data_IF_059795520110
#
_entry.id   IF_059795520110
#
_cell.length_a   1.000
_cell.length_b   1.000
_cell.length_c   1.000
_cell.angle_alpha   90.00
_cell.angle_beta   90.00
_cell.angle_gamma   90.00
#
_symmetry.space_group_name_H-M   'P 1'
#
loop_
_entity.id
_entity.type
_entity.pdbx_description
1 polymer ?
#
# COMPACT_ATOMS: atom_id res chain seq x y z
N UNK A 1 -16.66 9.21 10.45
CA UNK A 1 -16.72 10.37 9.97
C UNK A 1 -15.15 11.00 10.08
N UNK A 2 -14.59 10.54 11.43
CA UNK A 2 -13.61 11.37 12.34
C UNK A 2 -12.70 10.58 11.55
N UNK A 3 -12.31 9.03 11.46
CA UNK A 3 -11.58 8.67 11.36
C UNK A 3 -10.97 8.52 9.88
N UNK A 4 -11.80 8.42 9.10
CA UNK A 4 -11.65 8.99 7.45
C UNK A 4 -10.71 10.02 7.35
N UNK A 5 -11.35 11.29 8.62
CA UNK A 5 -10.59 12.67 8.09
C UNK A 5 -9.13 12.40 8.46
N UNK A 6 -8.94 12.01 9.71
CA UNK A 6 -7.26 11.66 10.16
C UNK A 6 -6.29 11.05 9.46
N UNK A 7 -7.28 9.51 8.67
CA UNK A 7 -6.60 8.73 7.85
C UNK A 7 -6.24 9.62 6.80
N UNK A 8 -7.13 10.63 6.01
CA UNK A 8 -6.58 11.38 4.63
C UNK A 8 -5.96 12.22 5.16
N UNK A 9 -6.03 12.75 6.43
CA UNK A 9 -4.43 13.65 6.90
C UNK A 9 -3.36 13.26 6.36
N UNK A 10 -3.21 12.09 7.21
CA UNK A 10 -1.93 11.09 7.26
C UNK A 10 -2.09 10.97 5.76
N UNK A 11 -2.35 10.30 5.39
CA UNK A 11 -2.44 10.36 3.19
C UNK A 11 -1.76 11.22 2.95
N UNK A 12 -2.12 12.48 2.82
CA UNK A 12 -1.58 13.43 2.13
C UNK A 12 -0.26 14.10 2.97
N UNK A 13 0.31 13.77 3.77
CA UNK A 13 1.76 13.87 4.65
C UNK A 13 2.81 12.93 4.13
N UNK A 14 2.18 11.45 3.81
CA UNK A 14 3.04 10.65 3.45
C UNK A 14 2.72 9.93 1.93
N UNK A 15 2.33 10.79 1.23
CA UNK A 15 2.17 10.27 -0.26
C UNK A 15 3.18 11.18 -0.78
N UNK A 16 3.20 12.14 -0.52
CA UNK A 16 4.96 12.75 -1.32
C UNK A 16 6.04 12.02 -0.88
N UNK A 17 5.99 11.45 0.34
CA UNK A 17 7.50 11.11 0.99
C UNK A 17 7.97 9.58 0.31
N UNK A 18 6.59 8.92 -0.33
CA UNK A 18 6.12 7.45 -0.55
C UNK A 18 6.68 7.44 -2.48
N UNK A 19 6.03 8.79 -2.75
CA UNK A 19 5.95 8.91 -4.54
C UNK A 19 7.05 8.75 -4.43
N UNK A 20 8.11 9.45 -4.06
CA UNK A 20 9.51 8.99 -4.45
C UNK A 20 10.40 8.16 -4.84
N UNK A 21 9.74 7.01 -4.07
CA UNK A 21 10.04 5.93 -3.35
C UNK A 21 9.77 4.28 -4.53
N UNK A 22 8.35 4.71 -5.01
CA UNK A 22 7.75 4.13 -6.17
C UNK A 22 8.35 4.06 -7.44
N UNK A 23 8.34 2.55 -7.76
CA UNK A 23 9.08 2.54 -8.98
C UNK A 23 8.15 3.17 -10.41
N UNK A 24 9.02 3.51 -11.36
CA UNK A 24 8.22 4.17 -12.53
C UNK A 24 6.95 3.58 -13.06
N UNK A 25 7.05 2.00 -12.61
CA UNK A 25 6.02 1.10 -13.20
C UNK A 25 4.96 0.20 -12.36
N UNK A 26 4.58 1.25 -10.96
CA UNK A 26 4.08 1.40 -10.33
C UNK A 26 2.45 2.00 -10.53
N UNK A 27 1.51 1.66 -10.78
CA UNK A 27 0.53 2.37 -11.14
C UNK A 27 -0.61 2.33 -10.31
N UNK A 28 -0.67 1.25 -9.60
CA UNK A 28 -1.77 1.14 -8.44
C UNK A 28 -1.55 2.26 -6.81
N UNK A 29 -3.09 2.62 -7.11
CA UNK A 29 -3.04 4.02 -5.82
C UNK A 29 -2.18 4.93 -5.84
N UNK A 30 -1.52 5.65 -6.71
CA UNK A 30 -0.28 6.41 -6.64
C UNK A 30 -1.05 7.45 -7.66
N UNK A 31 -1.26 9.41 -6.75
CA UNK A 31 -1.36 10.32 -7.71
C UNK A 31 -0.91 10.29 -9.00
N UNK A 32 -1.87 10.49 -10.13
CA UNK A 32 -1.77 10.77 -11.59
C UNK A 32 -1.37 9.71 -12.17
N UNK A 33 -1.55 8.52 -11.86
CA UNK A 33 -1.13 7.07 -12.10
C UNK A 33 -2.35 6.75 -12.27
N UNK A 34 -2.75 5.44 -13.32
CA UNK A 34 -4.24 5.11 -13.87
C UNK A 34 -3.59 3.24 -14.29
N UNK A 35 -4.84 2.74 -14.35
CA UNK A 35 -4.68 1.32 -14.85
C UNK A 35 -4.31 1.97 -16.73
N UNK A 36 -5.20 2.50 -16.95
CA UNK A 36 -4.98 2.61 -18.68
C UNK A 36 -3.24 3.04 -18.93
N UNK A 37 -2.72 3.71 -18.57
CA UNK A 37 -1.07 3.80 -18.67
C UNK A 37 -0.34 3.13 -18.20
N UNK A 38 -0.92 1.51 -17.36
CA UNK A 38 0.00 0.10 -17.30
C UNK A 38 -0.06 -0.34 -18.42
N UNK A 39 -1.57 -0.57 -18.60
CA UNK A 39 -2.04 -1.34 -20.00
C UNK A 39 -1.25 -0.80 -21.28
N UNK A 40 -0.88 0.67 -21.18
CA UNK A 40 -0.14 0.78 -22.46
C UNK A 40 1.22 0.47 -22.95
N UNK A 41 1.90 0.86 -21.16
CA UNK A 41 3.21 0.45 -20.80
C UNK A 41 3.15 -1.28 -21.21
N UNK A 42 2.56 -2.08 -20.78
CA UNK A 42 2.48 -3.63 -21.20
C UNK A 42 2.77 -3.55 -22.54
N UNK A 43 1.89 -2.86 -23.39
CA UNK A 43 1.73 -3.20 -25.04
C UNK A 43 2.63 -2.92 -25.62
N UNK A 44 3.66 -1.70 -25.36
CA UNK A 44 4.65 -0.93 -25.47
C UNK A 44 5.76 -2.02 -25.62
N UNK A 45 6.04 -2.84 -24.58
CA UNK A 45 6.80 -4.31 -23.85
C UNK A 45 6.56 -5.10 -24.97
N UNK A 46 5.37 -5.64 -25.32
CA UNK A 46 5.18 -6.76 -26.06
C UNK A 46 5.34 -6.08 -27.62
N UNK A 47 5.78 -4.47 -27.85
CA UNK A 47 5.71 -4.67 -29.18
C UNK A 47 7.00 -4.30 -29.24
N UNK A 48 8.34 -4.43 -28.34
CA UNK A 48 9.53 -4.34 -28.39
C UNK A 48 9.53 -5.62 -28.51
N UNK A 49 9.41 -7.10 -28.59
CA UNK A 49 9.48 -8.45 -28.67
C UNK A 49 9.30 -8.90 -27.56
N UNK A 50 9.11 -8.43 -26.28
CA UNK A 50 8.63 -9.27 -25.28
C UNK A 50 7.05 -9.92 -24.74
N UNK A 51 7.70 -11.81 -26.11
CA UNK A 51 6.55 -12.33 -25.81
C UNK A 51 6.15 -13.02 -24.28
N UNK A 52 6.77 -12.94 -23.31
CA UNK A 52 6.62 -13.67 -22.08
C UNK A 52 6.16 -13.30 -20.93
N UNK A 53 5.38 -13.48 -20.28
CA UNK A 53 4.10 -12.98 -19.05
C UNK A 53 4.51 -13.70 -18.06
N UNK A 54 5.19 -13.24 -17.11
CA UNK A 54 4.46 -13.80 -15.80
C UNK A 54 3.77 -12.93 -14.65
N UNK A 55 2.88 -13.64 -14.79
CA UNK A 55 1.78 -12.82 -13.36
C UNK A 55 1.89 -13.11 -12.03
N UNK A 56 2.44 -12.58 -11.43
CA UNK A 56 2.48 -12.57 -9.61
C UNK A 56 1.58 -11.73 -8.72
N UNK A 57 0.36 -12.74 -7.98
CA UNK A 57 -0.27 -12.04 -7.48
C UNK A 57 -0.23 -12.60 -5.65
N UNK A 58 -0.35 -11.97 -4.71
CA UNK A 58 0.22 -12.18 -2.81
C UNK A 58 -1.98 -12.47 -2.59
N UNK A 59 -1.79 -13.51 -2.47
CA UNK A 59 -3.05 -14.15 -2.21
C UNK A 59 -3.58 -13.60 -0.48
N UNK A 60 -4.47 -12.90 -0.19
CA UNK A 60 -4.81 -12.14 0.74
C UNK A 60 -3.62 -11.15 1.57
N UNK A 61 -2.91 -10.43 0.22
CA UNK A 61 -1.71 -9.92 1.32
C UNK A 61 -2.45 -9.11 2.11
N UNK A 62 -3.67 -8.03 2.04
CA UNK A 62 -4.07 -7.22 3.26
C UNK A 62 -4.15 -7.69 4.78
N UNK A 63 -5.10 -8.83 4.13
CA UNK A 63 -5.28 -9.43 5.17
C UNK A 63 -4.64 -10.38 6.02
N UNK A 64 -3.30 -10.54 5.64
CA UNK A 64 -2.01 -11.44 6.28
C UNK A 64 -0.88 -10.01 6.29
N UNK A 65 -0.99 -9.00 6.39
CA UNK A 65 0.30 -8.23 6.60
C UNK A 65 0.56 -7.92 7.97
N UNK A 66 2.03 -8.48 8.67
CA UNK A 66 2.34 -8.58 10.10
C UNK A 66 2.53 -7.20 10.60
N UNK A 67 1.88 -6.66 11.37
CA UNK A 67 1.95 -5.04 11.90
C UNK A 67 3.52 -5.23 12.19
N UNK A 68 4.25 -5.67 12.81
CA UNK A 68 5.19 -5.08 12.99
C UNK A 68 6.53 -5.24 12.15
N UNK A 69 6.60 -5.90 11.11
CA UNK A 69 7.03 -5.97 10.02
C UNK A 69 6.60 -4.51 8.95
N UNK A 70 5.00 -4.44 9.19
CA UNK A 70 4.98 -2.85 8.43
C UNK A 70 5.71 -1.70 9.02
N UNK A 71 5.64 -1.68 10.47
CA UNK A 71 5.88 -0.80 11.27
C UNK A 71 7.19 -0.61 11.06
N UNK A 72 8.07 -1.19 11.61
CA UNK A 72 9.21 -2.02 10.83
C UNK A 72 9.69 -1.04 9.03
N UNK A 73 9.29 -1.12 8.64
CA UNK A 73 9.69 -0.86 7.32
C UNK A 73 8.79 0.79 7.37
N UNK A 74 7.93 1.25 7.91
CA UNK A 74 7.07 3.10 7.70
C UNK A 74 8.38 3.73 8.50
N UNK A 75 8.98 3.10 9.85
CA UNK A 75 10.03 3.93 10.85
C UNK A 75 11.15 4.19 9.74
N UNK A 76 12.00 2.96 8.83
CA UNK A 76 12.89 3.15 8.55
C UNK A 76 12.78 4.71 7.36
N UNK A 77 11.46 5.54 6.93
CA UNK A 77 11.22 6.15 6.07
C UNK A 77 11.31 7.26 7.01
N UNK A 78 9.97 7.14 8.22
CA UNK A 78 9.16 8.41 8.95
C UNK A 78 9.72 7.96 10.30
N UNK A 79 11.03 8.83 10.71
CA UNK A 79 11.23 9.09 12.21
C UNK A 79 10.41 9.94 13.41
N UNK A 80 9.71 10.03 12.91
CA UNK A 80 8.41 10.51 13.79
C UNK A 80 7.71 9.41 14.81
N UNK A 81 7.94 9.45 15.82
CA UNK A 81 7.48 8.67 16.27
C UNK A 81 5.72 9.05 17.03
N UNK A 82 5.26 10.08 16.81
CA UNK A 82 3.73 10.34 16.69
C UNK A 82 2.75 9.99 16.06
N UNK A 83 3.68 10.05 14.40
CA UNK A 83 3.24 9.71 13.27
C UNK A 83 2.88 8.23 13.17
N UNK A 84 4.24 7.33 13.86
CA UNK A 84 4.35 6.19 14.39
C UNK A 84 3.48 5.61 15.12
N UNK A 85 2.71 6.21 15.98
CA UNK A 85 1.84 6.13 17.15
C UNK A 85 0.32 5.84 16.64
N UNK A 86 0.12 6.77 15.80
CA UNK A 86 -0.92 7.05 15.43
C UNK A 86 -0.85 6.16 14.68
N UNK A 87 -0.10 5.49 13.40
CA UNK A 87 -0.16 4.77 12.19
C UNK A 87 -0.64 3.29 13.05
N UNK A 88 0.37 2.64 14.10
CA UNK A 88 -0.04 1.91 14.86
C UNK A 88 -1.40 1.40 15.43
N UNK A 89 -1.90 2.60 15.98
CA UNK A 89 -3.38 2.67 16.40
C UNK A 89 -4.54 2.43 15.22
N UNK A 90 -4.13 2.81 14.98
CA UNK A 90 -5.16 2.46 13.48
C UNK A 90 -4.42 1.28 12.87
N UNK A 91 -3.74 0.85 12.74
CA UNK A 91 -3.79 -1.37 12.48
C UNK A 91 -4.03 -1.77 13.60
N UNK A 92 -3.92 -1.70 14.60
CA UNK A 92 -4.72 -2.30 15.31
C UNK A 92 -6.36 -2.23 16.22
N UNK A 93 -6.87 -0.97 15.58
CA UNK A 93 -8.33 -1.03 16.51
C UNK A 93 -8.86 -1.52 15.74
N UNK A 94 -9.25 -2.72 15.34
CA UNK A 94 -9.65 -3.57 15.16
C UNK A 94 -11.01 -3.46 13.82
N UNK A 95 -11.89 -4.30 13.29
CA UNK A 95 -12.97 -3.42 12.72
C UNK A 95 -14.14 -4.34 13.21
N UNK A 96 -15.04 -3.74 13.27
CA UNK A 96 -16.51 -3.61 12.83
C UNK A 96 -17.58 -4.50 12.11
N UNK A 97 -17.65 -6.36 11.94
CA UNK A 97 -18.79 -6.96 11.34
C UNK A 97 -19.94 -7.21 12.04
N UNK A 98 -20.63 -6.79 11.47
CA UNK A 98 -22.12 -6.99 11.66
C UNK A 98 -22.40 -6.55 12.81
N UNK A 99 -21.70 -5.67 13.68
CA UNK A 99 -21.88 -4.76 15.07
C UNK A 99 -21.00 -5.98 16.01
N UNK A 100 -20.64 -6.50 15.51
CA UNK A 100 -19.54 -7.49 16.34
C UNK A 100 -17.63 -6.52 16.19
N UNK A 101 -17.29 -6.23 17.27
CA UNK A 101 -16.16 -5.96 17.52
C UNK A 101 -14.79 -7.11 17.44
N UNK A 102 -14.46 -6.88 16.21
CA UNK A 102 -12.68 -7.97 16.40
C UNK A 102 -11.60 -6.87 16.50
N UNK A 103 -11.17 -8.01 16.98
CA UNK A 103 -9.57 -7.52 17.74
C UNK A 103 -8.53 -7.86 16.10
N UNK A 104 -7.71 -6.53 15.92
CA UNK A 104 -7.31 -7.00 13.88
C UNK A 104 -5.58 -6.80 14.56
N UNK A 105 -5.27 -8.37 14.44
CA UNK A 105 -4.27 -8.74 15.66
C UNK A 105 -3.09 -8.81 14.15
N UNK A 106 -3.74 -9.02 13.12
CA UNK A 106 -2.75 -9.23 11.19
C UNK A 106 -4.08 -8.93 10.01
N UNK A 107 -3.06 -8.12 9.71
CA UNK A 107 -3.77 -7.44 8.68
C UNK A 107 -4.62 -5.99 8.47
N UNK A 108 -4.81 -5.43 7.77
CA UNK A 108 -5.25 -4.06 7.47
C UNK A 108 -6.61 -4.15 7.20
N UNK A 109 -7.32 -3.38 7.70
CA UNK A 109 -8.81 -3.30 7.09
C UNK A 109 -9.60 -2.47 5.61
N UNK A 110 -9.91 -3.49 4.84
CA UNK A 110 -10.06 -3.12 3.31
C UNK A 110 -10.74 -1.81 3.45
N UNK A 111 -10.37 -1.29 2.22
CA UNK A 111 -11.06 0.12 2.23
C UNK A 111 -10.66 1.43 3.33
N UNK A 112 -9.59 1.30 3.77
CA UNK A 112 -8.64 2.27 4.21
C UNK A 112 -7.85 2.98 3.45
N UNK A 113 -7.77 4.25 3.84
CA UNK A 113 -7.20 5.44 3.26
C UNK A 113 -5.60 5.19 3.16
N UNK A 114 -5.12 4.52 3.55
CA UNK A 114 -3.71 3.66 4.29
C UNK A 114 -3.31 2.55 2.92
N UNK A 115 -4.12 2.33 2.15
CA UNK A 115 -3.52 1.27 1.04
C UNK A 115 -2.81 1.35 0.11
N UNK A 116 -2.29 2.43 -0.41
CA UNK A 116 -1.58 3.26 -1.29
C UNK A 116 -0.26 2.93 -0.81
N UNK A 117 0.26 2.84 0.71
CA UNK A 117 1.39 3.04 1.27
C UNK A 117 2.00 1.40 1.58
N UNK A 118 1.23 0.09 1.09
CA UNK A 118 1.25 -0.86 1.69
C UNK A 118 2.31 -1.78 0.41
N UNK A 119 2.10 -1.35 -0.74
CA UNK A 119 2.61 -1.95 -1.91
C UNK A 119 3.65 -1.85 -1.48
N UNK A 120 4.31 -3.18 -1.08
CA UNK A 120 5.77 -3.32 -0.75
C UNK A 120 7.46 -2.94 -1.41
N UNK A 121 8.11 -1.90 -1.19
CA UNK A 121 8.49 -2.22 -2.10
C UNK A 121 9.58 -3.05 -2.86
N UNK A 122 9.02 -4.52 -2.35
CA UNK A 122 10.14 -5.34 -3.38
C UNK A 122 9.69 -6.23 -4.33
N UNK A 123 8.79 -5.03 -4.88
CA UNK A 123 8.11 -5.09 -6.25
C UNK A 123 9.15 -4.42 -7.48
N UNK A 124 10.40 -4.36 -6.94
CA UNK A 124 11.34 -3.54 -7.60
C UNK A 124 12.60 -4.97 -7.97
N UNK A 125 12.38 -6.06 -7.99
CA UNK A 125 12.69 -7.17 -8.74
C UNK A 125 12.00 -8.07 -8.64
N UNK A 126 11.66 -7.99 -10.15
CA UNK A 126 11.12 -9.04 -11.13
C UNK A 126 11.48 -8.15 -12.52
N UNK A 127 12.84 -8.03 -13.05
CA UNK A 127 13.10 -7.18 -14.12
C UNK A 127 14.03 -8.83 -14.30
N UNK A 128 13.74 -9.80 -15.63
CA UNK A 128 14.53 -10.32 -16.48
C UNK A 128 14.58 -9.39 -17.46
#
# INVERSE_FOLDING_TARGET
>A
VTDRFIQQAIAQVLTPIYEEQFHDHSYGFRPNRCAQQAILTALDMMNDGNDWIVDIDLEKFFDTVNHDKLMTIVGRTIKDGDVISIVRKYLVSGIMIDDEYEDSIVGTPQGGVCKAYHSPPYAKKVTM
#
